data_IF_249766023830
#
_entry.id   IF_249766023830
#
_cell.length_a   1.000
_cell.length_b   1.000
_cell.length_c   1.000
_cell.angle_alpha   90.00
_cell.angle_beta   90.00
_cell.angle_gamma   90.00
#
_symmetry.space_group_name_H-M   'P 1'
#
loop_
_entity.id
_entity.type
_entity.pdbx_description
1 polymer ?
#
# COMPACT_ATOMS: atom_id res chain seq x y z
N UNK A 1 30.29 11.47 -10.41
CA UNK A 1 29.45 11.97 -11.00
C UNK A 1 28.18 11.75 -10.30
N UNK A 2 27.34 11.56 -9.73
CA UNK A 2 26.66 10.86 -9.23
C UNK A 2 25.52 11.07 -10.43
N UNK A 3 24.89 9.79 -10.48
CA UNK A 3 23.30 9.45 -11.61
C UNK A 3 22.93 9.49 -10.31
N UNK A 4 21.11 10.37 -11.64
CA UNK A 4 19.74 10.88 -10.54
C UNK A 4 19.57 9.63 -10.17
N UNK A 5 19.33 8.10 -10.23
CA UNK A 5 19.20 7.10 -9.71
C UNK A 5 20.12 7.05 -8.10
N UNK A 6 21.43 7.09 -8.89
CA UNK A 6 21.92 6.94 -7.21
C UNK A 6 21.76 8.24 -6.43
N UNK A 7 21.11 9.11 -6.83
CA UNK A 7 20.52 9.72 -5.80
C UNK A 7 19.35 9.61 -5.30
N UNK A 8 18.29 9.34 -6.51
CA UNK A 8 16.70 8.80 -5.38
C UNK A 8 16.85 7.27 -4.67
N UNK A 9 17.86 6.63 -4.97
CA UNK A 9 17.97 5.67 -4.31
C UNK A 9 18.04 6.40 -2.78
N UNK A 10 19.06 7.10 -2.52
CA UNK A 10 19.45 7.55 -0.99
C UNK A 10 18.44 8.64 -0.79
N UNK A 11 18.24 9.17 -1.64
CA UNK A 11 16.71 10.11 -1.28
C UNK A 11 15.33 9.15 -0.70
N UNK A 12 15.18 7.89 -1.20
CA UNK A 12 14.55 7.20 -0.96
C UNK A 12 14.61 6.27 1.05
N UNK A 13 16.13 5.86 0.86
CA UNK A 13 16.50 5.57 2.05
C UNK A 13 15.72 6.51 3.31
N UNK A 14 16.64 7.76 2.80
CA UNK A 14 16.29 8.69 3.85
C UNK A 14 15.19 8.78 4.17
N UNK A 15 14.22 9.26 3.05
CA UNK A 15 13.06 9.55 3.22
C UNK A 15 12.30 8.40 4.05
N UNK A 16 12.38 7.09 4.67
CA UNK A 16 12.06 6.04 4.75
C UNK A 16 12.74 6.03 6.52
N UNK A 17 13.39 6.39 6.58
CA UNK A 17 14.63 6.90 8.07
C UNK A 17 15.78 5.21 7.86
N UNK A 18 15.89 5.19 7.03
CA UNK A 18 16.50 3.42 7.23
C UNK A 18 17.72 4.05 6.85
N UNK A 19 18.74 3.21 8.09
CA UNK A 19 20.03 2.91 7.68
C UNK A 19 20.42 1.95 6.36
N UNK A 20 21.46 2.28 5.72
CA UNK A 20 22.12 1.17 4.77
C UNK A 20 22.39 0.05 4.84
N UNK A 21 22.27 -0.64 6.13
CA UNK A 21 21.90 -2.08 6.81
C UNK A 21 20.89 -2.16 6.73
N UNK A 22 19.50 -1.30 6.77
CA UNK A 22 18.28 -1.78 7.22
C UNK A 22 17.73 -2.19 5.72
N UNK A 23 18.19 -0.77 4.45
CA UNK A 23 17.59 -0.86 3.47
C UNK A 23 18.05 -1.89 2.83
N UNK A 24 19.73 -2.06 3.29
CA UNK A 24 20.43 -3.80 2.01
C UNK A 24 19.46 -4.47 2.41
N UNK A 25 19.00 -4.90 3.80
CA UNK A 25 18.36 -6.13 4.39
C UNK A 25 17.13 -6.18 3.84
N UNK A 26 16.07 -5.49 3.64
CA UNK A 26 15.07 -4.94 2.59
C UNK A 26 14.69 -5.48 1.42
N UNK A 27 15.83 -4.92 0.32
CA UNK A 27 15.89 -5.11 -0.54
C UNK A 27 16.70 -6.55 -1.20
N UNK A 28 16.99 -7.39 0.07
CA UNK A 28 17.89 -8.62 -0.03
C UNK A 28 19.69 -8.27 -0.54
N UNK A 29 20.14 -7.43 -0.71
CA UNK A 29 21.44 -7.27 -0.64
C UNK A 29 22.56 -6.79 0.38
N UNK A 30 23.76 -6.81 -0.07
CA UNK A 30 24.81 -6.45 1.09
C UNK A 30 24.66 -4.98 1.53
N UNK A 31 24.91 -4.25 2.49
CA UNK A 31 25.63 -2.89 2.87
C UNK A 31 25.89 -2.35 1.74
N UNK A 32 27.25 -2.98 1.34
CA UNK A 32 28.44 -2.95 0.76
C UNK A 32 27.96 -2.74 -0.80
N UNK A 33 26.60 -3.28 -1.06
CA UNK A 33 26.04 -2.67 -2.72
C UNK A 33 25.04 -1.83 -2.63
N UNK A 34 24.27 -1.22 -1.06
CA UNK A 34 23.62 -0.05 -1.69
C UNK A 34 24.57 1.15 -1.30
N UNK A 35 25.74 1.15 -0.74
CA UNK A 35 26.49 2.20 -0.60
C UNK A 35 27.16 2.14 -1.85
N UNK A 36 27.40 1.49 -2.92
CA UNK A 36 27.75 1.27 -4.33
C UNK A 36 26.82 2.16 -5.10
N UNK A 37 25.14 2.44 -5.16
CA UNK A 37 23.94 2.44 -5.70
C UNK A 37 24.46 3.72 -5.47
N UNK A 38 24.33 4.28 -3.72
CA UNK A 38 24.28 5.24 -3.45
C UNK A 38 25.16 6.62 -4.28
N UNK A 39 26.17 5.96 -4.00
CA UNK A 39 27.08 7.12 -4.58
C UNK A 39 27.70 6.65 -5.89
N UNK A 40 27.21 6.02 -7.12
CA UNK A 40 27.04 5.81 -8.14
C UNK A 40 28.05 4.68 -8.77
N UNK A 41 29.32 4.38 -7.91
CA UNK A 41 30.03 3.33 -7.85
C UNK A 41 29.61 2.11 -8.87
N UNK A 42 28.53 1.64 -8.52
CA UNK A 42 28.10 0.43 -9.06
C UNK A 42 26.48 0.88 -9.77
N UNK A 43 26.00 0.62 -10.60
CA UNK A 43 24.48 0.96 -11.44
C UNK A 43 23.63 -0.82 -10.82
N UNK A 44 22.54 -0.19 -9.70
CA UNK A 44 21.88 -1.43 -9.88
C UNK A 44 21.39 -1.98 -10.80
N UNK A 45 21.02 -3.29 -11.31
CA UNK A 45 20.50 -4.12 -12.32
C UNK A 45 18.86 -3.68 -12.27
N UNK A 46 18.30 -3.92 -13.51
CA UNK A 46 16.69 -3.55 -14.06
C UNK A 46 15.96 -4.26 -13.16
N UNK A 47 16.53 -5.46 -12.75
CA UNK A 47 16.00 -6.31 -11.35
C UNK A 47 15.93 -5.77 -10.37
N UNK A 48 16.81 -4.87 -9.92
CA UNK A 48 17.08 -4.38 -8.70
C UNK A 48 16.28 -3.30 -8.35
N UNK A 49 16.47 -2.42 -9.75
CA UNK A 49 15.18 -1.65 -9.67
C UNK A 49 13.49 -1.63 -9.87
N UNK A 50 13.47 -2.86 -10.26
CA UNK A 50 12.05 -3.30 -10.05
C UNK A 50 11.87 -3.49 -8.37
N UNK A 51 12.55 -4.12 -8.11
CA UNK A 51 12.70 -4.76 -6.35
C UNK A 51 12.77 -3.93 -5.71
N UNK A 52 13.61 -2.06 -5.85
CA UNK A 52 13.67 -1.71 -5.16
C UNK A 52 11.92 -0.76 -5.80
N UNK A 53 11.57 -0.46 -6.76
CA UNK A 53 10.33 -0.16 -6.81
C UNK A 53 8.89 -0.71 -6.11
N UNK A 54 8.79 -2.04 -6.33
CA UNK A 54 7.93 -3.17 -5.81
C UNK A 54 7.99 -2.78 -4.13
N UNK A 55 9.25 -3.12 -3.22
CA UNK A 55 8.62 -2.83 -1.89
C UNK A 55 8.98 -1.46 -1.29
N UNK A 56 9.20 -0.80 -1.92
CA UNK A 56 8.85 0.83 -1.71
C UNK A 56 7.74 1.74 -2.19
N UNK A 57 6.69 0.97 -2.98
CA UNK A 57 5.53 1.07 -4.00
C UNK A 57 6.10 2.68 -4.48
N UNK A 58 6.98 2.52 -5.82
CA UNK A 58 7.63 3.95 -6.13
C UNK A 58 7.35 3.54 -7.56
N UNK A 59 7.66 5.03 -7.95
CA UNK A 59 7.64 4.77 -10.09
C UNK A 59 9.06 4.61 -10.01
N UNK A 60 9.12 3.04 -10.93
CA UNK A 60 10.15 3.45 -11.72
C UNK A 60 10.62 4.62 -12.49
N UNK A 61 9.87 5.42 -12.85
CA UNK A 61 10.04 6.82 -13.69
C UNK A 61 10.43 7.66 -12.68
N UNK A 62 9.88 7.52 -11.73
CA UNK A 62 10.88 8.64 -10.54
C UNK A 62 12.08 8.37 -10.55
N UNK A 63 12.28 6.92 -10.17
CA UNK A 63 13.64 6.30 -9.52
C UNK A 63 14.52 6.24 -10.85
N UNK A 64 14.52 6.17 -12.23
CA UNK A 64 15.16 6.41 -13.00
C UNK A 64 15.43 8.50 -13.64
N UNK A 65 14.59 8.92 -12.74
CA UNK A 65 14.91 10.90 -13.45
C UNK A 65 14.26 10.99 -14.49
N UNK A 66 12.80 10.20 -15.36
CA UNK A 66 11.65 10.15 -16.01
C UNK A 66 10.81 11.50 -15.88
N UNK A 67 10.74 11.40 -14.28
CA UNK A 67 9.53 12.82 -13.84
C UNK A 67 9.72 12.76 -12.48
N UNK A 68 9.33 13.96 -11.89
CA UNK A 68 9.24 13.88 -10.33
C UNK A 68 8.14 13.32 -9.59
N UNK A 69 7.25 12.34 -10.10
CA UNK A 69 6.23 11.84 -8.98
C UNK A 69 6.70 10.52 -8.28
N UNK A 70 7.67 10.81 -7.02
CA UNK A 70 7.57 9.45 -6.50
C UNK A 70 7.04 8.07 -6.54
N UNK A 71 5.79 8.16 -6.10
CA UNK A 71 4.66 7.04 -6.10
C UNK A 71 4.37 6.92 -7.52
N UNK A 72 4.72 5.18 -7.29
CA UNK A 72 3.74 4.95 -8.94
C UNK A 72 2.58 5.49 -8.79
N UNK A 73 1.79 5.57 -10.14
CA UNK A 73 0.49 5.72 -10.17
C UNK A 73 -0.13 4.21 -9.70
N UNK A 74 -0.51 4.63 -8.47
CA UNK A 74 -1.31 3.12 -7.58
C UNK A 74 -2.69 3.18 -8.52
N UNK A 75 -2.53 3.06 -9.94
CA UNK A 75 -3.79 2.61 -10.48
C UNK A 75 -4.50 1.81 -10.01
N UNK A 76 -5.44 2.38 -8.93
CA UNK A 76 -6.91 1.22 -8.64
C UNK A 76 -7.49 0.62 -9.92
N UNK A 77 -6.58 -0.71 -10.13
CA UNK A 77 -6.94 -1.21 -11.07
C UNK A 77 -7.52 -2.60 -10.51
N UNK A 78 -7.45 -3.21 -9.03
CA UNK A 78 -8.21 -4.44 -8.89
C UNK A 78 -8.98 -3.92 -7.52
N UNK A 79 -9.77 -5.19 -7.31
CA UNK A 79 -10.36 -4.87 -6.17
C UNK A 79 -9.75 -4.47 -4.97
N UNK A 80 -8.66 -5.72 -4.64
CA UNK A 80 -7.34 -5.31 -3.57
C UNK A 80 -7.12 -4.74 -3.57
N UNK A 81 -6.70 -3.67 -4.49
CA UNK A 81 -6.13 -2.50 -4.45
C UNK A 81 -7.46 -1.39 -3.54
N UNK A 82 -8.54 -1.73 -4.34
CA UNK A 82 -9.55 -0.68 -3.54
C UNK A 82 -9.88 -0.67 -2.17
N UNK A 83 -9.94 -2.35 -1.66
CA UNK A 83 -9.88 -2.49 -0.42
C UNK A 83 -8.59 -2.49 0.57
N UNK A 84 -7.51 -2.85 0.19
CA UNK A 84 -6.30 -1.66 1.26
C UNK A 84 -6.21 -0.75 1.23
N UNK A 85 -6.91 0.39 0.15
CA UNK A 85 -7.33 1.38 0.36
C UNK A 85 -7.91 2.11 1.74
N UNK A 86 -9.47 1.17 1.55
CA UNK A 86 -9.98 1.28 2.55
C UNK A 86 -9.65 0.70 4.03
N UNK A 87 -9.40 -0.25 3.87
CA UNK A 87 -8.74 -0.99 5.43
C UNK A 87 -7.81 0.40 5.90
N UNK A 88 -6.97 0.80 5.20
CA UNK A 88 -5.91 1.67 6.05
C UNK A 88 -6.30 2.75 6.08
N UNK A 89 -7.52 3.13 5.92
CA UNK A 89 -7.88 4.46 6.03
C UNK A 89 -8.99 4.33 7.40
N UNK A 90 -9.65 3.12 7.49
CA UNK A 90 -10.36 2.89 8.46
C UNK A 90 -9.72 2.10 9.35
N UNK A 91 -8.56 1.70 9.72
CA UNK A 91 -7.27 1.43 10.71
C UNK A 91 -7.48 2.67 11.67
N UNK A 92 -6.96 3.64 10.96
CA UNK A 92 -6.48 4.88 11.20
C UNK A 92 -7.53 5.51 12.49
N UNK A 93 -8.91 5.28 12.09
CA UNK A 93 -9.85 5.47 12.57
C UNK A 93 -10.36 4.96 13.70
N UNK A 94 -9.82 3.66 14.27
CA UNK A 94 -10.25 3.21 15.58
C UNK A 94 -9.96 3.74 16.74
N UNK A 95 -9.12 4.78 17.07
CA UNK A 95 -9.05 4.91 18.21
C UNK A 95 -9.81 5.38 19.19
N UNK A 96 -11.06 6.09 18.47
CA UNK A 96 -11.86 6.53 19.32
C UNK A 96 -13.83 6.18 19.37
N UNK A 97 -13.66 4.60 19.30
CA UNK A 97 -14.37 3.88 19.08
C UNK A 97 -16.00 4.25 18.85
N UNK A 98 -16.01 5.19 17.68
CA UNK A 98 -17.31 5.84 17.32
C UNK A 98 -17.76 4.69 16.36
N UNK A 99 -19.19 4.52 16.48
CA UNK A 99 -20.03 4.10 15.25
C UNK A 99 -19.44 4.99 13.61
N UNK A 100 -18.82 4.30 13.29
CA UNK A 100 -18.33 4.73 11.74
C UNK A 100 -19.35 4.38 10.26
N UNK A 101 -20.56 4.98 10.47
CA UNK A 101 -21.23 4.55 9.30
C UNK A 101 -20.71 4.62 8.43
N UNK A 102 -21.05 3.32 7.54
CA UNK A 102 -19.69 2.74 6.23
C UNK A 102 -19.90 3.60 4.84
N UNK A 103 -21.30 3.94 4.75
CA UNK A 103 -21.23 4.31 3.34
C UNK A 103 -22.58 4.60 3.09
N UNK A 104 -23.10 6.17 2.49
CA UNK A 104 -24.50 6.92 1.69
C UNK A 104 -23.53 7.95 1.34
N UNK A 105 -24.02 8.44 -0.20
CA UNK A 105 -23.02 8.30 -1.17
C UNK A 105 -23.05 10.16 -1.69
N UNK A 106 -24.09 11.03 -1.28
CA UNK A 106 -24.03 12.35 -1.60
C UNK A 106 -25.19 12.75 -0.73
N UNK A 107 -24.46 13.89 0.42
CA UNK A 107 -25.75 15.12 0.69
C UNK A 107 -24.85 16.09 0.66
N UNK A 108 -25.86 16.35 -0.63
CA UNK A 108 -25.79 17.62 -1.31
C UNK A 108 -26.08 18.91 -0.22
N UNK A 109 -26.54 18.83 0.91
CA UNK A 109 -26.98 19.70 1.96
C UNK A 109 -25.81 20.42 3.00
N UNK A 110 -24.89 19.34 3.54
CA UNK A 110 -24.09 19.38 3.96
C UNK A 110 -22.71 18.96 3.68
N UNK A 111 -22.21 19.30 2.25
CA UNK A 111 -20.93 18.68 1.95
C UNK A 111 -20.08 18.15 2.46
N UNK A 112 -20.30 17.11 2.80
CA UNK A 112 -19.62 16.14 3.49
C UNK A 112 -19.17 14.56 2.61
N UNK A 113 -18.54 13.88 1.66
CA UNK A 113 -18.37 12.82 1.30
C UNK A 113 -18.33 11.68 1.91
N UNK A 114 -19.82 11.04 1.51
CA UNK A 114 -19.44 9.45 1.91
C UNK A 114 -19.56 8.30 0.81
N UNK A 115 -19.05 7.11 0.42
CA UNK A 115 -19.04 6.21 -0.60
C UNK A 115 -20.17 5.59 -0.52
N UNK A 116 -20.76 4.67 -1.45
CA UNK A 116 -22.66 3.76 -1.49
C UNK A 116 -22.00 2.74 -2.39
N UNK A 117 -21.28 1.70 -1.98
CA UNK A 117 -21.04 0.58 -2.77
C UNK A 117 -21.78 -0.55 -2.76
N UNK A 118 -23.31 -0.16 -1.92
CA UNK A 118 -24.59 -1.22 -1.75
C UNK A 118 -24.98 -1.92 -2.62
N UNK A 119 -24.29 -1.40 -4.44
CA UNK A 119 -24.71 -2.40 -5.11
C UNK A 119 -23.45 -3.55 -6.29
N UNK A 120 -22.53 -3.27 -5.55
CA UNK A 120 -21.51 -3.94 -5.88
C UNK A 120 -21.23 -4.97 -4.54
N UNK A 121 -21.23 -6.69 -5.32
CA UNK A 121 -21.41 -7.53 -4.46
C UNK A 121 -20.09 -8.20 -3.84
N UNK A 122 -18.83 -7.88 -4.12
CA UNK A 122 -17.50 -7.66 -3.59
C UNK A 122 -17.90 -6.73 -2.52
N UNK A 123 -17.78 -5.70 -2.80
CA UNK A 123 -18.28 -4.74 -1.48
C UNK A 123 -18.60 -5.34 -0.61
N UNK A 124 -19.89 -5.55 -0.50
CA UNK A 124 -20.43 -6.02 0.36
C UNK A 124 -20.10 -7.53 0.95
N UNK A 125 -19.80 -8.51 0.18
CA UNK A 125 -19.37 -9.72 1.34
C UNK A 125 -18.04 -9.40 1.47
N UNK A 126 -17.24 -8.84 0.58
CA UNK A 126 -15.75 -8.72 1.79
C UNK A 126 -16.24 -7.76 3.01
N UNK A 127 -16.51 -6.28 2.98
CA UNK A 127 -16.68 -5.89 4.15
C UNK A 127 -17.73 -6.25 5.06
N UNK A 128 -18.70 -7.26 5.10
CA UNK A 128 -19.57 -8.12 5.79
C UNK A 128 -18.53 -8.91 6.51
N UNK A 129 -17.68 -9.73 6.00
CA UNK A 129 -16.64 -10.95 6.66
C UNK A 129 -15.71 -9.66 7.14
N UNK A 130 -15.20 -8.92 6.83
CA UNK A 130 -13.95 -8.09 7.40
C UNK A 130 -14.59 -7.12 8.98
N UNK A 131 -15.83 -6.83 8.82
CA UNK A 131 -16.46 -6.26 9.82
C UNK A 131 -16.40 -7.57 11.15
N UNK A 132 -16.94 -8.46 10.51
CA UNK A 132 -16.72 -9.47 12.13
C UNK A 132 -15.44 -9.83 12.53
N UNK A 133 -14.57 -9.72 11.90
CA UNK A 133 -13.10 -10.06 11.79
C UNK A 133 -12.32 -9.02 12.62
N UNK A 134 -12.53 -7.90 12.04
CA UNK A 134 -12.18 -6.24 13.16
C UNK A 134 -12.53 -6.08 14.08
N UNK A 135 -14.20 -6.62 14.28
CA UNK A 135 -14.97 -6.72 15.77
C UNK A 135 -14.48 -7.73 16.68
N UNK A 136 -13.72 -8.62 16.08
CA UNK A 136 -12.55 -9.98 17.08
C UNK A 136 -11.70 -9.16 17.53
N UNK A 137 -10.97 -8.52 16.64
CA UNK A 137 -9.45 -7.81 17.08
C UNK A 137 -9.75 -6.55 17.44
N UNK A 138 -10.70 -5.61 17.70
CA UNK A 138 -11.31 -5.01 18.53
C UNK A 138 -11.42 -5.12 19.74
N UNK A 139 -12.08 -6.33 20.00
CA UNK A 139 -12.24 -6.80 21.33
C UNK A 139 -10.88 -7.72 22.11
N UNK A 140 -10.45 -7.48 21.35
CA UNK A 140 -8.69 -8.31 21.67
C UNK A 140 -9.21 -9.59 21.65
N UNK A 141 -10.00 -10.15 21.05
CA UNK A 141 -10.05 -11.70 21.06
C UNK A 141 -9.00 -12.46 20.19
N UNK A 142 -8.86 -12.03 19.05
CA UNK A 142 -7.62 -12.37 18.41
C UNK A 142 -6.54 -11.31 18.17
N UNK A 143 -5.75 -11.55 18.20
CA UNK A 143 -3.91 -10.58 18.00
C UNK A 143 -4.16 -9.84 16.62
N UNK A 144 -3.24 -9.25 16.43
CA UNK A 144 -3.00 -8.30 15.08
C UNK A 144 -2.40 -9.22 14.13
N UNK A 145 -1.83 -10.26 14.98
CA UNK A 145 -1.23 -11.15 13.33
C UNK A 145 -2.05 -12.29 12.59
N UNK A 146 -3.34 -12.61 13.35
CA UNK A 146 -4.16 -13.17 13.19
C UNK A 146 -5.20 -12.44 12.24
N UNK A 147 -5.23 -11.47 12.80
CA UNK A 147 -5.55 -10.22 11.64
C UNK A 147 -5.49 -9.91 10.31
N UNK A 148 -3.86 -9.83 10.82
CA UNK A 148 -3.14 -9.47 9.11
C UNK A 148 -3.09 -10.74 8.53
N UNK A 149 -2.94 -11.90 9.17
CA UNK A 149 -2.96 -13.15 8.27
C UNK A 149 -4.58 -13.44 7.48
N UNK A 150 -5.53 -13.16 8.36
CA UNK A 150 -7.19 -13.37 7.57
C UNK A 150 -7.15 -12.29 6.31
N UNK A 151 -6.72 -11.00 6.21
CA UNK A 151 -6.60 -9.78 5.44
C UNK A 151 -5.80 -10.53 5.01
N UNK A 152 -5.02 -10.79 4.57
CA UNK A 152 -3.76 -11.44 3.49
C UNK A 152 -4.30 -12.19 2.57
N UNK A 153 -5.12 -13.57 3.19
CA UNK A 153 -6.01 -14.75 3.21
C UNK A 153 -6.53 -14.40 2.14
N UNK A 154 -7.84 -12.96 2.50
CA UNK A 154 -8.90 -12.85 1.58
C UNK A 154 -8.44 -11.86 0.33
N UNK A 155 -7.32 -10.98 0.88
CA UNK A 155 -7.15 -10.20 -0.34
C UNK A 155 -6.73 -11.28 -1.50
N UNK A 156 -6.09 -12.27 -1.60
CA UNK A 156 -6.20 -12.67 -2.61
C UNK A 156 -7.11 -13.30 -3.48
N UNK A 157 -8.17 -13.02 -2.90
CA UNK A 157 -9.32 -13.63 -3.92
C UNK A 157 -9.58 -12.58 -4.92
N UNK A 158 -9.73 -11.45 -4.27
CA UNK A 158 -9.43 -9.43 -5.15
C UNK A 158 -8.85 -9.28 -6.14
N UNK A 159 -7.56 -10.27 -6.05
CA UNK A 159 -6.58 -9.49 -7.20
C UNK A 159 -6.78 -9.76 -8.50
N UNK A 160 -7.84 -9.17 -8.68
CA UNK A 160 -8.57 -8.96 -10.17
C UNK A 160 -8.79 -7.78 -10.66
N UNK A 161 -9.03 -7.37 -12.12
CA UNK A 161 -9.56 -6.19 -12.04
C UNK A 161 -11.02 -5.68 -11.59
N UNK A 162 -11.34 -4.55 -11.26
CA UNK A 162 -12.52 -3.88 -11.68
C UNK A 162 -13.43 -3.58 -13.13
N UNK A 163 -13.94 -4.70 -12.99
CA UNK A 163 -14.78 -4.95 -14.40
C UNK A 163 -15.83 -4.36 -14.20
N UNK A 164 -16.65 -3.96 -13.39
CA UNK A 164 -17.85 -3.54 -12.67
C UNK A 164 -18.68 -5.23 -13.28
N UNK A 165 -18.35 -5.99 -13.01
CA UNK A 165 -19.25 -7.54 -13.20
C UNK A 165 -19.01 -8.05 -11.79
N UNK A 166 -20.39 -8.27 -10.89
CA UNK A 166 -20.48 -8.66 -9.67
C UNK A 166 -20.02 -10.57 -10.28
N UNK A 167 -20.15 -11.40 -9.41
CA UNK A 167 -19.58 -12.79 -9.21
C UNK A 167 -20.82 -13.57 -10.03
#
# INVERSE_FOLDING_TARGET
>A
MNSILSERIKELRVNKGLTQKEFAESINVSTVSVSSYETGVKTPSLDMIMNIAQNYNISIDWLCGLNDNMVSDSHITTYKDLFKLFISLLDVRYEDKATIPIIDVINTDTKSVILTLHEDENFQVFFSKWCDIFKLYCEKTIDIDLYKMWIEKQLKDYDRPINGCPF
#
